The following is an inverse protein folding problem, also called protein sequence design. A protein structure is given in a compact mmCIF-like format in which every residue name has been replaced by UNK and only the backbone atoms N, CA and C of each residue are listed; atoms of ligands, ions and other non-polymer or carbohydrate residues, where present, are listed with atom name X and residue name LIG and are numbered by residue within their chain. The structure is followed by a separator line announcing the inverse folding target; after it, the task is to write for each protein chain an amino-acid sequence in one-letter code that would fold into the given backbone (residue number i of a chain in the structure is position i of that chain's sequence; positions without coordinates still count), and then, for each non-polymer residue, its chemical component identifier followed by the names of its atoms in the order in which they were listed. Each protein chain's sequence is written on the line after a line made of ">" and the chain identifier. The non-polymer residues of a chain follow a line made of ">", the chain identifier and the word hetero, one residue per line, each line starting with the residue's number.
data_IF_110466405124
#
_entry.id   IF_110466405124
#
_cell.length_a   1.000
_cell.length_b   1.000
_cell.length_c   1.000
_cell.angle_alpha   90.00
_cell.angle_beta   90.00
_cell.angle_gamma   90.00
#
_symmetry.space_group_name_H-M   'P 1'
#
loop_
_entity.id
_entity.type
_entity.pdbx_description
1 polymer ?
#
# COMPACT_ATOMS: atom_id res chain seq x y z
N UNK A 1 18.46 77.95 -5.64
CA UNK A 1 16.53 78.48 -5.10
C UNK A 1 16.18 78.06 -6.56
N UNK A 2 14.92 77.34 -6.47
CA UNK A 2 13.80 77.24 -7.30
C UNK A 2 12.57 76.12 -7.03
N UNK A 3 12.19 75.98 -6.41
CA UNK A 3 10.50 75.24 -6.83
C UNK A 3 9.87 75.47 -7.37
N UNK A 4 9.38 74.45 -8.21
CA UNK A 4 7.90 74.41 -9.14
C UNK A 4 7.62 72.90 -9.17
N UNK A 5 7.11 73.14 -7.88
CA UNK A 5 5.37 71.91 -8.37
C UNK A 5 4.66 72.07 -9.30
N UNK A 6 4.29 70.54 -9.90
CA UNK A 6 3.30 70.62 -10.52
C UNK A 6 2.48 69.49 -10.37
N UNK A 7 0.95 69.75 -9.64
CA UNK A 7 0.23 68.48 -9.71
C UNK A 7 -0.34 68.58 -11.29
N UNK A 8 -0.48 67.24 -11.92
CA UNK A 8 -2.02 66.83 -12.57
C UNK A 8 -2.22 65.35 -12.89
N UNK A 9 -3.49 64.89 -12.39
CA UNK A 9 -4.18 64.18 -13.27
C UNK A 9 -3.67 62.37 -13.03
N UNK A 10 -4.46 62.03 -12.45
CA UNK A 10 -5.23 60.45 -12.30
C UNK A 10 -5.50 60.23 -14.12
N UNK A 11 -5.04 58.48 -14.61
CA UNK A 11 -5.64 57.75 -15.63
C UNK A 11 -5.69 56.39 -14.62
N UNK A 12 -6.84 56.17 -14.43
CA UNK A 12 -7.90 54.69 -13.97
C UNK A 12 -7.05 53.05 -15.09
N UNK A 13 -6.54 52.61 -14.22
CA UNK A 13 -6.21 51.21 -14.73
C UNK A 13 -7.22 50.53 -13.89
N UNK A 14 -8.50 50.22 -13.88
CA UNK A 14 -9.07 49.11 -14.05
C UNK A 14 -8.37 47.97 -13.98
N UNK A 15 -7.48 47.32 -13.43
CA UNK A 15 -6.86 46.14 -13.61
C UNK A 15 -7.64 44.98 -13.49
N UNK A 16 -9.02 44.70 -14.30
CA UNK A 16 -9.50 43.22 -13.73
C UNK A 16 -8.46 41.96 -13.55
N UNK A 17 -8.02 41.76 -12.22
CA UNK A 17 -7.28 40.63 -11.94
C UNK A 17 -8.35 40.03 -11.77
N UNK A 18 -8.50 38.56 -13.26
CA UNK A 18 -8.90 37.48 -13.35
C UNK A 18 -7.57 36.42 -11.98
N UNK A 19 -8.58 36.50 -10.83
CA UNK A 19 -8.38 35.36 -10.15
C UNK A 19 -8.62 34.14 -11.34
N UNK A 20 -7.34 33.19 -11.25
CA UNK A 20 -6.99 31.55 -11.58
C UNK A 20 -8.19 31.32 -10.32
N UNK A 21 -9.07 30.91 -10.67
CA UNK A 21 -9.87 29.99 -9.39
C UNK A 21 -9.54 28.43 -10.48
N UNK A 22 -7.91 28.58 -9.48
CA UNK A 22 -7.64 26.89 -9.67
C UNK A 22 -8.79 26.19 -8.69
N UNK A 23 -10.06 26.14 -8.93
CA UNK A 23 -10.54 25.21 -7.93
C UNK A 23 -10.80 23.80 -9.35
N UNK A 24 -10.56 23.00 -8.47
CA UNK A 24 -10.65 20.98 -9.01
C UNK A 24 -9.36 20.16 -10.06
N UNK A 25 -9.11 20.14 -8.96
CA UNK A 25 -8.73 18.35 -9.27
C UNK A 25 -8.07 17.81 -8.23
N UNK A 26 -9.06 16.84 -7.30
CA UNK A 26 -8.64 15.90 -6.36
C UNK A 26 -8.29 16.44 -5.10
N UNK A 27 -9.59 16.30 -4.57
CA UNK A 27 -10.12 16.26 -3.32
C UNK A 27 -9.92 14.94 -2.71
N UNK A 28 -8.42 13.92 -3.24
CA UNK A 28 -8.46 12.54 -2.65
C UNK A 28 -7.89 13.20 -1.46
N UNK A 29 -7.64 12.83 -0.26
CA UNK A 29 -6.56 12.72 0.92
C UNK A 29 -5.32 12.24 0.36
N UNK A 30 -4.50 13.04 0.07
CA UNK A 30 -2.99 12.98 0.30
C UNK A 30 -2.10 12.73 -1.10
N UNK A 31 -1.68 13.91 -1.44
CA UNK A 31 -1.25 13.78 -2.82
C UNK A 31 0.19 13.21 -2.57
N UNK A 32 0.44 11.89 -3.56
CA UNK A 32 1.70 11.41 -3.83
C UNK A 32 1.17 10.10 -2.64
N UNK A 33 0.42 9.84 -1.70
CA UNK A 33 0.46 8.73 -1.20
C UNK A 33 -0.32 7.94 -1.99
N UNK A 34 0.42 6.35 -1.25
CA UNK A 34 -0.79 5.43 -1.62
C UNK A 34 -1.25 4.60 -1.03
N UNK A 35 -1.35 5.17 0.40
CA UNK A 35 -2.17 5.04 1.46
C UNK A 35 -1.77 5.84 2.48
N UNK A 36 -2.95 6.29 3.93
CA UNK A 36 -2.36 6.22 5.36
C UNK A 36 -2.79 5.67 6.21
N UNK A 37 -1.64 5.18 7.00
CA UNK A 37 -1.95 4.07 7.65
C UNK A 37 -1.71 4.62 9.43
N UNK A 38 -2.62 4.55 10.42
CA UNK A 38 -2.48 5.01 11.90
C UNK A 38 -1.71 6.47 11.65
N UNK A 39 -2.41 7.57 10.41
CA UNK A 39 -2.07 8.84 10.14
C UNK A 39 -0.78 8.91 9.11
N UNK A 40 0.23 8.11 9.36
CA UNK A 40 1.31 7.73 8.48
C UNK A 40 1.16 7.58 6.79
N UNK A 41 1.53 8.47 6.70
CA UNK A 41 1.82 7.97 5.16
C UNK A 41 2.64 6.99 4.32
N UNK A 42 2.17 6.34 3.70
CA UNK A 42 3.17 5.32 2.84
C UNK A 42 2.94 5.79 1.57
N UNK A 43 4.32 6.86 0.92
CA UNK A 43 4.24 7.67 -0.36
C UNK A 43 4.22 6.65 -1.44
N UNK A 44 3.78 6.77 -2.36
CA UNK A 44 4.25 6.23 -3.82
C UNK A 44 5.45 5.47 -4.19
N UNK A 45 6.15 6.20 -3.84
CA UNK A 45 8.39 6.19 -4.17
C UNK A 45 8.46 5.18 -3.27
N UNK A 46 7.85 4.89 -2.06
CA UNK A 46 8.18 3.75 -1.59
C UNK A 46 8.08 2.68 -1.46
N UNK A 47 6.62 2.15 -2.85
CA UNK A 47 5.94 1.07 -3.06
C UNK A 47 6.92 0.78 -4.14
N UNK A 48 6.98 2.11 -4.63
CA UNK A 48 8.09 1.84 -6.26
C UNK A 48 9.42 1.48 -5.86
N UNK A 49 9.45 1.90 -4.95
CA UNK A 49 11.54 1.86 -4.42
C UNK A 49 11.25 -0.13 -3.87
N UNK A 50 10.38 -0.47 -3.50
CA UNK A 50 10.10 -2.00 -3.25
C UNK A 50 10.02 -2.54 -4.27
N UNK A 51 8.96 -2.53 -5.23
CA UNK A 51 9.16 -2.68 -6.49
C UNK A 51 10.68 -2.86 -7.48
N UNK A 52 11.20 -1.69 -7.29
CA UNK A 52 12.44 -1.69 -8.14
C UNK A 52 13.38 -2.83 -7.11
N UNK A 53 13.62 -2.45 -6.46
CA UNK A 53 14.46 -4.23 -5.48
C UNK A 53 13.82 -5.42 -5.60
N UNK A 54 12.72 -5.58 -6.10
CA UNK A 54 12.18 -7.04 -6.31
C UNK A 54 12.93 -6.96 -7.97
N UNK A 55 12.34 -6.22 -8.94
CA UNK A 55 12.83 -6.26 -9.99
C UNK A 55 14.64 -6.54 -10.36
N UNK A 56 15.46 -5.47 -9.65
CA UNK A 56 16.72 -5.08 -9.58
C UNK A 56 17.49 -7.00 -9.24
N UNK A 57 16.67 -7.29 -8.31
CA UNK A 57 16.58 -9.02 -7.85
C UNK A 57 16.30 -9.98 -8.78
N UNK A 58 15.60 -9.72 -9.58
CA UNK A 58 15.38 -10.32 -10.56
C UNK A 58 16.05 -10.87 -11.66
N UNK A 59 16.41 -9.44 -12.39
CA UNK A 59 17.59 -9.32 -13.59
C UNK A 59 18.94 -9.87 -13.55
N UNK A 60 19.29 -9.41 -11.84
CA UNK A 60 20.26 -10.59 -11.53
C UNK A 60 20.62 -11.74 -11.44
N UNK A 61 19.16 -12.32 -11.28
CA UNK A 61 19.23 -13.42 -10.70
C UNK A 61 18.80 -14.61 -12.30
N UNK A 62 18.60 -13.28 -13.52
CA UNK A 62 17.99 -14.21 -14.72
C UNK A 62 16.66 -14.62 -14.62
N UNK A 63 16.22 -14.28 -13.78
CA UNK A 63 14.18 -14.84 -14.02
C UNK A 63 13.86 -14.08 -14.92
N UNK A 64 12.85 -14.66 -15.35
CA UNK A 64 11.89 -13.43 -16.68
C UNK A 64 11.44 -12.11 -16.33
N UNK A 65 11.28 -11.15 -16.75
CA UNK A 65 10.53 -9.99 -16.57
C UNK A 65 9.22 -10.50 -17.12
N UNK A 66 8.57 -9.78 -15.84
CA UNK A 66 7.47 -9.63 -15.67
C UNK A 66 6.60 -9.37 -17.08
N UNK A 67 5.13 -9.61 -17.12
CA UNK A 67 4.51 -8.72 -18.03
C UNK A 67 3.67 -7.62 -17.21
N UNK A 68 3.02 -6.41 -17.96
CA UNK A 68 2.40 -5.36 -17.52
C UNK A 68 1.33 -5.47 -16.49
N UNK A 69 0.53 -6.59 -17.12
CA UNK A 69 -0.33 -7.02 -15.63
C UNK A 69 0.51 -7.85 -14.63
N UNK A 70 1.42 -8.46 -14.53
CA UNK A 70 2.06 -9.12 -12.94
C UNK A 70 2.57 -7.86 -12.33
N UNK A 71 3.10 -6.54 -13.39
CA UNK A 71 3.63 -5.62 -12.66
C UNK A 71 2.69 -4.74 -11.98
N UNK A 72 1.29 -4.87 -12.55
CA UNK A 72 0.50 -4.05 -11.79
C UNK A 72 -0.25 -4.69 -10.52
N UNK A 73 0.12 -6.07 -10.58
CA UNK A 73 -0.09 -7.02 -9.16
C UNK A 73 1.11 -6.55 -8.11
N UNK A 74 2.28 -6.90 -8.84
CA UNK A 74 3.50 -6.59 -7.80
C UNK A 74 2.94 -5.11 -7.38
N UNK A 75 2.73 -4.07 -7.79
CA UNK A 75 3.08 -2.88 -7.11
C UNK A 75 1.77 -3.16 -5.90
N UNK A 76 0.80 -3.45 -6.61
CA UNK A 76 -0.48 -3.80 -5.39
C UNK A 76 -0.15 -4.81 -3.82
N UNK A 77 0.72 -5.99 -4.44
CA UNK A 77 1.27 -7.08 -3.57
C UNK A 77 2.11 -6.20 -2.76
N UNK A 78 3.49 -5.04 -2.92
CA UNK A 78 3.45 -4.44 -2.33
C UNK A 78 2.94 -3.67 -1.08
N UNK A 79 2.41 -2.37 -1.68
CA UNK A 79 1.26 -1.83 -1.03
C UNK A 79 0.79 -2.80 0.09
N UNK A 80 0.34 -3.97 -0.26
CA UNK A 80 -0.51 -4.60 0.85
C UNK A 80 0.34 -5.11 1.78
N UNK A 81 1.86 -5.24 1.66
CA UNK A 81 2.65 -5.87 2.45
C UNK A 81 3.20 -4.86 3.35
N UNK A 82 3.41 -3.38 2.99
CA UNK A 82 3.87 -2.66 3.51
C UNK A 82 2.64 -2.21 4.72
N UNK A 83 0.95 -2.39 3.95
CA UNK A 83 -0.12 -2.17 5.11
C UNK A 83 -0.10 -3.05 5.92
N UNK A 84 0.26 -4.53 5.97
CA UNK A 84 -0.23 -5.64 6.57
C UNK A 84 0.92 -5.54 7.84
N UNK A 85 2.40 -5.53 7.56
CA UNK A 85 3.48 -5.37 8.36
C UNK A 85 3.23 -3.73 8.94
N UNK A 86 2.19 -2.93 9.09
CA UNK A 86 1.52 -1.71 10.13
C UNK A 86 1.02 -2.66 11.02
N UNK A 87 -0.30 -3.54 10.32
CA UNK A 87 -1.28 -4.03 11.12
C UNK A 87 -0.72 -5.20 11.71
N UNK A 88 0.42 -6.10 11.88
CA UNK A 88 1.02 -6.76 12.76
C UNK A 88 1.88 -6.13 13.75
N UNK A 89 2.59 -5.11 13.44
CA UNK A 89 3.32 -4.30 14.44
C UNK A 89 2.20 -3.90 15.54
N UNK A 90 0.63 -3.07 14.92
CA UNK A 90 -0.13 -2.41 15.68
C UNK A 90 -0.50 -4.01 16.59
N UNK A 91 -1.01 -4.93 15.89
CA UNK A 91 -1.59 -6.03 16.47
C UNK A 91 -0.74 -6.76 17.84
N UNK A 92 0.61 -7.04 17.58
CA UNK A 92 1.81 -7.54 18.17
C UNK A 92 2.12 -6.31 19.58
N UNK A 93 2.10 -4.79 19.46
CA UNK A 93 2.09 -4.05 20.58
C UNK A 93 0.72 -4.07 21.47
N UNK A 94 -0.50 -4.11 20.65
CA UNK A 94 -2.12 -4.42 21.73
C UNK A 94 -1.77 -6.06 22.22
N UNK A 95 -0.72 -6.58 22.12
CA UNK A 95 -0.96 -7.92 22.55
C UNK A 95 0.50 -7.87 23.69
N UNK A 96 1.54 -6.63 24.29
CA UNK A 96 2.61 -6.76 24.27
C UNK A 96 3.78 -7.81 23.56
N UNK A 97 3.36 -8.14 22.57
CA UNK A 97 4.43 -8.57 22.07
C UNK A 97 4.93 -8.16 21.00
N UNK A 98 7.17 -8.18 21.42
CA UNK A 98 7.70 -7.45 20.63
C UNK A 98 8.84 -8.56 20.06
N UNK A 99 9.28 -8.52 18.96
CA UNK A 99 10.70 -8.85 18.16
C UNK A 99 11.65 -8.33 18.29
N UNK A 100 12.88 -8.78 18.78
CA UNK A 100 14.19 -8.68 19.08
C UNK A 100 15.42 -9.05 17.74
N UNK A 101 15.86 -8.13 17.77
CA UNK A 101 17.26 -8.54 16.45
C UNK A 101 17.54 -9.66 16.56
N UNK A 102 18.04 -10.29 18.03
CA UNK A 102 18.67 -11.60 18.37
C UNK A 102 17.43 -13.25 17.35
N UNK A 103 16.76 -12.42 17.87
CA UNK A 103 14.74 -13.65 17.51
C UNK A 103 14.96 -13.94 16.00
N UNK A 104 15.73 -12.21 14.96
CA UNK A 104 15.51 -12.37 13.20
C UNK A 104 17.26 -13.02 12.77
N UNK A 105 18.27 -12.71 13.71
CA UNK A 105 19.20 -13.47 13.11
C UNK A 105 19.38 -14.81 13.75
N UNK A 106 18.38 -15.33 14.90
CA UNK A 106 18.51 -16.63 14.93
C UNK A 106 17.40 -17.36 14.14
N UNK A 107 16.60 -17.03 13.39
CA UNK A 107 15.51 -17.39 12.47
C UNK A 107 16.04 -17.21 10.76
N UNK A 108 17.22 -16.55 10.87
CA UNK A 108 18.04 -15.88 9.60
C UNK A 108 18.88 -17.08 9.43
N UNK A 109 19.18 -17.62 10.56
CA UNK A 109 20.38 -18.58 10.23
C UNK A 109 19.69 -20.01 10.41
N UNK A 110 18.48 -20.25 10.75
CA UNK A 110 17.67 -21.57 10.65
C UNK A 110 17.21 -21.42 8.85
N UNK A 111 16.86 -19.97 8.87
CA UNK A 111 16.57 -20.19 6.74
C UNK A 111 17.62 -20.53 6.70
N UNK A 112 19.12 -20.25 6.60
CA UNK A 112 20.08 -19.91 5.70
C UNK A 112 20.37 -21.35 5.62
N UNK A 113 19.95 -22.24 6.89
CA UNK A 113 20.29 -23.77 6.76
C UNK A 113 19.72 -24.84 5.73
N UNK A 114 18.15 -24.06 6.10
CA UNK A 114 16.98 -24.75 5.48
C UNK A 114 17.04 -24.63 3.67
N UNK A 115 17.75 -23.58 3.24
CA UNK A 115 17.81 -23.09 2.04
C UNK A 115 19.05 -23.08 1.64
N UNK A 116 20.07 -24.15 2.26
CA UNK A 116 21.67 -25.11 1.45
C UNK A 116 22.14 -23.43 1.57
N UNK A 117 22.17 -22.41 2.02
CA UNK A 117 22.94 -21.14 2.06
C UNK A 117 22.13 -19.87 1.57
N UNK A 118 22.97 -18.65 1.82
CA UNK A 118 22.08 -17.22 1.47
C UNK A 118 21.81 -17.36 0.39
N UNK A 119 22.36 -17.75 -0.74
CA UNK A 119 22.12 -17.69 -2.07
C UNK A 119 20.45 -18.38 -2.32
N UNK A 120 20.24 -19.31 -1.73
CA UNK A 120 19.37 -20.70 -2.11
C UNK A 120 18.18 -19.34 -1.30
N UNK A 121 18.37 -19.00 0.19
CA UNK A 121 17.14 -18.22 0.62
C UNK A 121 16.77 -17.38 -0.64
N UNK A 122 17.88 -16.77 -0.64
CA UNK A 122 17.24 -15.35 -1.59
C UNK A 122 16.66 -15.68 -3.16
N UNK A 123 17.15 -16.85 -3.85
CA UNK A 123 16.39 -17.34 -4.50
C UNK A 123 14.60 -17.72 -4.51
N UNK A 124 15.12 -18.45 -3.34
CA UNK A 124 13.37 -18.91 -2.83
C UNK A 124 12.29 -17.86 -2.51
N UNK A 125 13.09 -17.00 -1.78
CA UNK A 125 11.97 -15.99 -1.20
C UNK A 125 12.03 -14.89 -2.10
N UNK A 126 12.55 -14.54 -3.48
CA UNK A 126 12.42 -13.71 -4.74
C UNK A 126 11.74 -14.28 -5.33
N UNK A 127 11.45 -15.73 -5.50
CA UNK A 127 10.75 -16.51 -6.42
C UNK A 127 9.29 -17.06 -5.82
N UNK A 128 9.26 -17.18 -4.87
CA UNK A 128 8.33 -17.24 -4.09
C UNK A 128 7.11 -16.30 -3.37
N UNK A 129 7.70 -15.55 -3.44
CA UNK A 129 6.96 -14.41 -2.52
C UNK A 129 7.56 -12.70 -2.65
N UNK A 130 8.31 -12.43 -4.12
CA UNK A 130 8.82 -11.07 -3.98
C UNK A 130 9.16 -10.53 -3.24
N UNK A 131 10.06 -11.17 -2.37
CA UNK A 131 10.82 -10.54 -1.36
C UNK A 131 12.59 -10.54 -2.03
N UNK A 132 12.62 -9.05 -2.27
CA UNK A 132 14.04 -8.45 -2.39
C UNK A 132 14.70 -9.20 -1.35
N UNK A 133 16.31 -9.29 -1.51
CA UNK A 133 17.49 -9.43 -0.26
C UNK A 133 17.77 -8.15 1.10
N UNK A 134 17.25 -6.89 0.44
CA UNK A 134 16.85 -5.90 1.63
C UNK A 134 15.59 -6.32 2.23
N UNK A 135 14.79 -6.84 2.09
CA UNK A 135 13.98 -7.09 2.60
C UNK A 135 13.51 -8.36 3.80
N UNK A 136 14.64 -9.32 3.15
CA UNK A 136 14.58 -10.67 4.16
C UNK A 136 14.29 -10.64 5.25
N UNK A 137 14.92 -9.40 5.87
CA UNK A 137 14.92 -9.56 7.61
C UNK A 137 13.64 -9.47 8.08
N UNK A 138 13.25 -7.90 7.80
CA UNK A 138 11.16 -7.70 7.47
C UNK A 138 10.61 -9.11 7.72
N UNK A 139 10.70 -9.69 6.51
CA UNK A 139 9.99 -10.93 6.30
C UNK A 139 9.95 -11.61 7.79
N UNK A 140 11.21 -12.14 7.92
CA UNK A 140 11.12 -12.84 9.16
C UNK A 140 10.88 -12.41 10.45
N UNK A 141 10.89 -11.46 11.08
CA UNK A 141 10.27 -10.41 11.59
C UNK A 141 8.85 -10.85 12.05
N UNK A 142 8.42 -10.35 10.59
CA UNK A 142 6.72 -10.92 10.53
C UNK A 142 6.24 -12.31 10.70
N UNK A 143 7.39 -13.14 10.51
CA UNK A 143 6.77 -14.36 10.56
C UNK A 143 6.78 -14.55 12.01
N UNK A 144 7.95 -13.96 12.72
CA UNK A 144 8.07 -13.89 14.48
C UNK A 144 6.85 -13.67 14.66
N UNK A 145 6.08 -12.39 14.49
CA UNK A 145 5.13 -11.48 14.98
C UNK A 145 4.45 -12.63 15.08
N UNK A 146 3.84 -13.17 13.98
CA UNK A 146 2.81 -13.95 13.82
C UNK A 146 3.01 -15.50 14.94
N UNK A 147 3.80 -15.67 15.02
CA UNK A 147 3.99 -17.02 15.85
C UNK A 147 3.94 -16.47 17.24
N UNK A 148 4.59 -15.48 17.83
CA UNK A 148 4.37 -15.18 19.37
C UNK A 148 3.23 -14.22 19.81
N UNK A 149 2.53 -13.68 18.75
CA UNK A 149 1.44 -13.04 18.72
C UNK A 149 0.07 -14.56 18.77
N UNK A 150 0.29 -15.22 18.02
CA UNK A 150 -0.66 -16.67 18.24
C UNK A 150 -0.18 -17.21 19.97
N UNK A 151 1.02 -17.48 20.45
CA UNK A 151 1.20 -17.96 21.57
C UNK A 151 0.63 -16.82 22.59
N UNK A 152 0.85 -15.69 22.92
CA UNK A 152 0.30 -14.47 23.77
C UNK A 152 -1.34 -14.66 23.87
N UNK A 153 -1.61 -14.90 22.53
CA UNK A 153 -3.60 -15.10 22.42
C UNK A 153 -3.91 -16.47 22.55
N UNK A 154 -2.86 -17.30 22.88
CA UNK A 154 -3.13 -18.58 23.24
C UNK A 154 -4.38 -19.33 22.38
N UNK A 155 -3.99 -19.07 20.95
CA UNK A 155 -4.23 -19.34 19.89
C UNK A 155 -3.56 -20.17 18.81
N UNK A 156 -4.23 -21.29 18.72
CA UNK A 156 -3.42 -22.63 17.54
C UNK A 156 -3.97 -21.86 16.50
N UNK A 157 -2.99 -21.74 15.42
CA UNK A 157 -3.45 -21.41 14.53
C UNK A 157 -4.08 -22.61 13.52
N UNK A 158 -3.89 -24.13 14.12
CA UNK A 158 -4.06 -25.27 13.25
C UNK A 158 -5.65 -25.12 13.52
N UNK A 159 -6.20 -24.71 14.22
CA UNK A 159 -7.57 -24.81 14.85
C UNK A 159 -8.37 -23.49 14.10
N UNK A 160 -9.54 -23.54 13.86
CA UNK A 160 -10.84 -22.68 13.78
C UNK A 160 -10.85 -21.93 14.74
N UNK A 161 -10.96 -21.99 15.98
CA UNK A 161 -10.51 -20.86 17.04
C UNK A 161 -9.48 -20.49 17.16
N UNK A 162 -8.06 -20.36 17.11
CA UNK A 162 -6.87 -19.85 16.96
C UNK A 162 -6.67 -19.16 15.24
N UNK A 163 -7.27 -19.68 14.61
CA UNK A 163 -7.38 -18.42 13.54
C UNK A 163 -8.08 -17.33 13.82
N UNK A 164 -9.02 -17.95 14.09
CA UNK A 164 -10.37 -16.74 14.40
C UNK A 164 -9.88 -15.81 15.07
N UNK A 165 -8.89 -16.51 16.54
CA UNK A 165 -8.82 -15.80 17.45
C UNK A 165 -7.81 -14.45 16.72
N UNK A 166 -6.60 -15.28 16.14
CA UNK A 166 -5.47 -14.28 15.29
C UNK A 166 -6.41 -13.31 14.37
N UNK A 167 -7.20 -13.75 13.30
CA UNK A 167 -7.61 -13.16 12.42
C UNK A 167 -8.79 -11.64 13.19
N UNK A 168 -9.18 -11.90 14.27
CA UNK A 168 -9.52 -11.15 15.27
C UNK A 168 -8.87 -9.79 15.73
N UNK A 169 -7.62 -10.09 16.05
CA UNK A 169 -6.91 -9.38 16.73
C UNK A 169 -6.33 -8.60 15.39
N UNK A 170 -5.80 -9.27 14.43
CA UNK A 170 -5.38 -8.29 13.20
C UNK A 170 -6.74 -7.27 12.81
N UNK A 171 -7.87 -7.82 12.85
CA UNK A 171 -8.65 -7.01 12.44
C UNK A 171 -9.11 -5.87 13.32
N UNK A 172 -8.56 -6.05 14.31
CA UNK A 172 -9.26 -4.97 15.70
C UNK A 172 -7.75 -4.07 15.48
N UNK A 173 -6.53 -4.12 15.43
CA UNK A 173 -5.35 -3.45 14.95
C UNK A 173 -5.23 -2.62 13.85
N UNK A 174 -6.24 -3.47 12.71
CA UNK A 174 -6.56 -2.64 11.48
C UNK A 174 -7.28 -1.42 11.35
N UNK A 175 -8.57 -1.72 12.54
CA UNK A 175 -9.46 -0.71 12.24
C UNK A 175 -8.95 0.56 12.75
N UNK A 176 -8.20 0.06 14.01
CA UNK A 176 -7.61 1.10 14.99
C UNK A 176 -6.43 1.86 13.90
N UNK A 177 -5.35 1.35 13.27
CA UNK A 177 -4.96 2.33 12.33
C UNK A 177 -5.90 3.01 11.07
N UNK A 178 -7.02 2.50 10.75
CA UNK A 178 -7.50 3.46 10.06
C UNK A 178 -7.08 3.58 8.88
N UNK A 179 -7.02 2.41 7.90
CA UNK A 179 -6.21 2.54 6.82
C UNK A 179 -7.09 3.11 5.74
N UNK A 180 -6.32 4.05 4.70
CA UNK A 180 -7.07 4.85 3.75
C UNK A 180 -6.12 4.30 2.50
N UNK A 181 -6.65 3.87 1.65
CA UNK A 181 -5.72 3.70 0.71
C UNK A 181 -6.08 4.38 -0.17
N UNK A 182 -5.30 4.86 -1.50
CA UNK A 182 -5.40 5.87 -2.68
C UNK A 182 -6.53 4.95 -3.68
N UNK A 183 -7.38 4.89 -4.05
CA UNK A 183 -8.66 4.52 -5.06
C UNK A 183 -7.94 3.74 -6.25
N UNK A 184 -6.76 4.20 -7.17
CA UNK A 184 -5.95 3.61 -7.91
C UNK A 184 -4.90 2.30 -7.09
N UNK A 185 -5.48 1.79 -6.43
CA UNK A 185 -4.73 0.42 -5.79
C UNK A 185 -5.74 0.04 -4.78
N UNK A 186 -7.21 0.10 -5.43
CA UNK A 186 -7.78 -0.58 -4.59
C UNK A 186 -8.64 -0.07 -3.40
N UNK A 187 -9.10 -0.79 -2.71
CA UNK A 187 -10.08 -0.45 -1.08
C UNK A 187 -9.59 -1.69 -0.25
N UNK A 188 -9.00 -0.77 1.02
CA UNK A 188 -8.92 -2.06 1.95
C UNK A 188 -10.17 -2.46 2.34
N UNK A 189 -10.03 -3.92 3.17
CA UNK A 189 -11.03 -4.88 3.81
C UNK A 189 -10.08 -4.68 5.00
N UNK A 190 -10.73 -4.99 5.89
CA UNK A 190 -10.35 -4.82 7.29
C UNK A 190 -10.45 -5.96 7.61
N UNK A 191 -11.58 -6.56 7.19
CA UNK A 191 -11.78 -8.03 7.64
C UNK A 191 -10.97 -9.23 7.30
N UNK A 192 -10.38 -9.00 5.71
CA UNK A 192 -10.20 -9.74 5.03
C UNK A 192 -8.54 -9.70 5.13
N UNK A 193 -8.03 -8.74 5.68
CA UNK A 193 -6.92 -7.96 5.67
C UNK A 193 -6.12 -7.85 4.23
N UNK A 194 -6.51 -7.61 3.48
CA UNK A 194 -6.40 -7.52 1.99
C UNK A 194 -6.42 -6.08 1.37
N UNK A 195 -6.24 -5.51 0.50
CA UNK A 195 -6.35 -4.97 -0.77
C UNK A 195 -7.23 -5.57 -1.77
N UNK A 196 -8.74 -5.05 -1.32
CA UNK A 196 -9.96 -5.36 -2.72
C UNK A 196 -9.89 -4.15 -3.72
N UNK A 197 -10.66 -5.05 -4.78
CA UNK A 197 -10.90 -4.30 -6.52
C UNK A 197 -11.23 -2.96 -5.65
N UNK A 198 -11.38 -1.55 -6.35
CA UNK A 198 -12.20 -0.39 -5.71
C UNK A 198 -13.50 -0.92 -6.70
N UNK A 199 -14.28 -0.45 -5.99
CA UNK A 199 -15.87 -0.69 -6.62
C UNK A 199 -16.03 1.01 -6.62
N UNK A 200 -16.36 1.69 -7.54
CA UNK A 200 -16.54 2.88 -7.29
C UNK A 200 -18.42 2.84 -7.46
N UNK A 201 -18.81 3.11 -5.96
CA UNK A 201 -20.46 3.11 -5.99
C UNK A 201 -21.27 4.36 -7.20
N UNK A 202 -20.66 5.36 -8.13
CA UNK A 202 -20.94 5.56 -8.80
C UNK A 202 -20.59 5.92 -10.11
N UNK A 203 -20.38 4.01 -10.29
CA UNK A 203 -20.17 3.49 -11.64
C UNK A 203 -21.41 2.52 -11.12
N UNK A 204 -22.58 2.87 -11.50
CA UNK A 204 -23.72 1.73 -12.14
C UNK A 204 -23.88 2.25 -13.56
N UNK A 205 -23.59 1.23 -14.35
CA UNK A 205 -23.39 1.47 -15.51
C UNK A 205 -25.13 1.71 -15.76
N UNK A 206 -25.28 3.39 -16.10
CA UNK A 206 -26.54 3.68 -16.74
C UNK A 206 -26.45 3.90 -18.43
N UNK A 207 -26.21 2.33 -18.88
CA UNK A 207 -26.56 2.25 -20.58
C UNK A 207 -27.72 1.10 -20.40
N UNK A 208 -29.16 2.06 -20.50
CA UNK A 208 -29.97 1.21 -21.34
C UNK A 208 -29.27 1.09 -22.74
N UNK A 209 -29.52 0.02 -23.21
CA UNK A 209 -29.41 -0.30 -24.74
C UNK A 209 -31.02 0.59 -25.48
N UNK A 210 -30.23 2.03 -25.79
CA UNK A 210 -31.10 2.08 -27.24
C UNK A 210 -32.29 1.60 -27.92
N UNK A 211 -33.01 1.24 -27.56
CA UNK A 211 -33.85 0.97 -28.77
C UNK A 211 -33.89 1.88 -29.83
N UNK A 212 -33.49 0.91 -30.64
CA UNK A 212 -33.46 1.42 -32.22
C UNK A 212 -34.79 0.64 -32.53
N UNK A 213 -35.45 1.54 -33.18
CA UNK A 213 -37.26 1.15 -34.01
C UNK A 213 -37.39 -0.32 -35.21
N UNK A 214 -38.35 -0.51 -34.56
CA UNK A 214 -38.79 -1.32 -35.67
C UNK A 214 -39.23 -0.71 -36.73
N UNK A 215 -38.92 -1.32 -38.22
CA UNK A 215 -39.49 -1.10 -39.44
C UNK A 215 -38.84 -1.97 -40.39
N UNK A 216 -39.77 -3.28 -40.42
CA UNK A 216 -40.83 -3.12 -41.73
C UNK A 216 -40.32 -2.90 -42.75
N UNK A 217 -40.46 -4.34 -44.06
CA UNK A 217 -40.82 -4.54 -45.42
C UNK A 217 -39.87 -4.25 -45.91
N UNK A 218 -39.30 -5.72 -46.81
CA UNK A 218 -39.81 -6.11 -48.32
C UNK A 218 -38.99 -7.65 -48.47
#
# INVERSE_FOLDING_TARGET
>A
MHRRRRTVLTVSAVTLVAAPLLSACGSQAHPGAAAVVGGDRIAVSTVQAQVADVRDAQDTSKQAAQTTDQSGQLVRAKLHGIILDRVLDRASADAGVTVSRAEIQQMRQSAVAQYKGEKGLRAAVLQERWISPGQIDSFLREQIQLTKLSQALGADPSTPAGTKALGDALTKASKALKVDVNPRYGSWDNKQIQLADYKAPWINQVTKPDRAPAEAGA
#
